data_IF_421302865530
#
_entry.id   IF_421302865530
#
_cell.length_a   1.000
_cell.length_b   1.000
_cell.length_c   1.000
_cell.angle_alpha   90.00
_cell.angle_beta   90.00
_cell.angle_gamma   90.00
#
_symmetry.space_group_name_H-M   'P 1'
#
loop_
_entity.id
_entity.type
_entity.pdbx_description
1 polymer ?
#
# COMPACT_ATOMS: atom_id res chain seq x y z
N UNK A 1 -49.81 -2.60 -12.09
CA UNK A 1 -50.01 -3.42 -13.65
C UNK A 1 -50.49 -2.29 -14.58
N UNK A 2 -49.74 -1.56 -15.49
CA UNK A 2 -50.60 -0.62 -16.50
C UNK A 2 -50.83 -1.64 -17.78
N UNK A 3 -52.04 -0.87 -18.05
CA UNK A 3 -52.18 -1.45 -19.48
C UNK A 3 -51.42 -0.45 -20.76
N UNK A 4 -51.12 -1.91 -21.33
CA UNK A 4 -49.93 -1.18 -22.76
C UNK A 4 -50.52 0.33 -23.54
N UNK A 5 -52.10 0.72 -23.24
CA UNK A 5 -52.10 2.12 -23.61
C UNK A 5 -51.78 3.18 -22.58
N UNK A 6 -52.07 2.73 -21.69
CA UNK A 6 -51.73 3.46 -20.37
C UNK A 6 -50.00 4.05 -20.29
N UNK A 7 -49.24 3.03 -21.09
CA UNK A 7 -47.68 2.97 -21.00
C UNK A 7 -47.81 3.85 -21.90
N UNK A 8 -48.46 3.83 -23.11
CA UNK A 8 -48.26 4.62 -24.31
C UNK A 8 -48.06 6.26 -23.75
N UNK A 9 -49.44 6.44 -23.80
CA UNK A 9 -50.10 7.67 -23.13
C UNK A 9 -49.01 8.39 -21.85
N UNK A 10 -47.99 7.35 -20.84
CA UNK A 10 -47.43 7.89 -20.25
C UNK A 10 -46.28 8.03 -21.16
N UNK A 11 -45.50 7.36 -21.94
CA UNK A 11 -44.23 7.42 -22.64
C UNK A 11 -44.78 8.90 -23.04
N UNK A 12 -45.76 9.65 -23.93
CA UNK A 12 -46.29 10.51 -24.27
C UNK A 12 -46.23 11.89 -23.82
N UNK A 13 -46.93 11.53 -22.37
CA UNK A 13 -46.53 12.65 -21.63
C UNK A 13 -45.48 13.25 -21.26
N UNK A 14 -45.25 12.00 -20.34
CA UNK A 14 -43.21 12.57 -20.18
C UNK A 14 -42.31 13.13 -21.41
N UNK A 15 -42.53 12.52 -22.50
CA UNK A 15 -41.60 12.72 -23.51
C UNK A 15 -41.97 13.98 -24.09
N UNK A 16 -43.19 15.03 -23.89
CA UNK A 16 -43.94 16.06 -23.90
C UNK A 16 -43.44 16.84 -23.27
N UNK A 17 -42.80 17.55 -21.86
CA UNK A 17 -42.70 17.93 -20.76
C UNK A 17 -41.03 18.67 -21.44
N UNK A 18 -40.30 19.46 -21.43
CA UNK A 18 -39.24 20.23 -21.72
C UNK A 18 -38.29 20.10 -20.59
N UNK A 19 -39.04 19.42 -19.18
CA UNK A 19 -38.45 19.08 -18.39
C UNK A 19 -37.52 17.64 -18.23
N UNK A 20 -38.79 16.92 -18.58
CA UNK A 20 -38.16 15.17 -18.54
C UNK A 20 -37.63 15.23 -19.75
N UNK A 21 -38.14 15.33 -21.45
CA UNK A 21 -36.93 15.10 -22.55
C UNK A 21 -35.38 15.86 -22.51
N UNK A 22 -34.88 14.69 -22.53
CA UNK A 22 -33.52 15.12 -22.81
C UNK A 22 -32.63 15.33 -21.46
N UNK A 23 -33.25 15.92 -20.23
CA UNK A 23 -32.98 16.04 -19.08
C UNK A 23 -33.02 15.05 -17.74
N UNK A 24 -33.71 14.42 -18.13
CA UNK A 24 -33.96 13.09 -16.94
C UNK A 24 -34.56 11.43 -17.95
N UNK A 25 -34.86 12.04 -18.72
CA UNK A 25 -35.45 10.93 -20.15
C UNK A 25 -34.58 11.08 -21.38
N UNK A 26 -34.04 9.90 -21.99
CA UNK A 26 -33.70 10.22 -23.42
C UNK A 26 -34.48 10.36 -24.47
N UNK A 27 -34.21 11.16 -25.30
CA UNK A 27 -35.31 11.01 -26.48
C UNK A 27 -36.21 9.47 -27.06
N UNK A 28 -35.11 9.08 -27.33
CA UNK A 28 -35.25 7.99 -27.70
C UNK A 28 -35.82 6.58 -26.74
N UNK A 29 -36.32 7.38 -25.10
CA UNK A 29 -37.34 6.75 -24.21
C UNK A 29 -36.28 5.32 -23.51
N UNK A 30 -34.98 5.05 -23.77
CA UNK A 30 -34.14 4.15 -23.17
C UNK A 30 -33.50 3.98 -22.12
N UNK A 31 -32.75 5.31 -21.66
CA UNK A 31 -32.26 5.67 -20.19
C UNK A 31 -33.16 6.87 -19.48
N UNK A 32 -33.21 6.89 -18.14
CA UNK A 32 -34.03 7.53 -17.52
C UNK A 32 -32.88 7.81 -16.26
N UNK A 33 -32.81 9.09 -15.52
CA UNK A 33 -31.50 9.23 -14.44
C UNK A 33 -32.83 9.30 -12.96
N UNK A 34 -32.16 9.13 -12.32
CA UNK A 34 -33.28 9.41 -10.69
C UNK A 34 -32.09 10.05 -9.82
N UNK A 35 -32.35 11.03 -9.81
CA UNK A 35 -31.74 12.18 -8.91
C UNK A 35 -31.79 11.61 -7.34
N UNK A 36 -30.98 11.15 -6.58
CA UNK A 36 -30.90 10.70 -4.70
C UNK A 36 -30.24 12.25 -4.14
N UNK A 37 -30.68 12.93 -3.65
CA UNK A 37 -30.09 13.45 -2.54
C UNK A 37 -29.82 13.19 -1.21
N UNK A 38 -28.54 12.92 -0.68
CA UNK A 38 -28.76 12.06 0.69
C UNK A 38 -28.64 13.58 1.70
N UNK A 39 -29.38 13.14 2.75
CA UNK A 39 -29.67 14.13 4.16
C UNK A 39 -27.44 14.43 4.31
N UNK A 40 -27.47 15.33 4.79
CA UNK A 40 -26.41 15.60 5.23
C UNK A 40 -25.32 14.78 6.23
N UNK A 41 -26.53 13.75 7.55
CA UNK A 41 -25.94 13.30 8.45
C UNK A 41 -26.00 11.71 8.48
N UNK A 42 -26.25 11.59 7.04
CA UNK A 42 -26.25 9.92 6.76
C UNK A 42 -24.93 9.11 6.61
N UNK A 43 -24.77 8.21 6.79
CA UNK A 43 -23.53 7.26 6.46
C UNK A 43 -23.98 7.17 4.97
N UNK A 44 -22.77 7.52 4.40
CA UNK A 44 -23.08 7.77 2.89
C UNK A 44 -23.04 6.28 2.24
N UNK A 45 -21.97 5.31 2.85
CA UNK A 45 -21.96 4.18 2.45
C UNK A 45 -23.08 3.33 2.79
N UNK A 46 -23.25 2.96 4.24
CA UNK A 46 -24.57 2.12 4.05
C UNK A 46 -25.59 2.21 2.89
N UNK A 47 -25.90 3.71 3.00
CA UNK A 47 -26.97 4.16 2.14
C UNK A 47 -26.62 3.93 0.66
N UNK A 48 -25.50 3.70 -0.16
CA UNK A 48 -25.40 3.43 -1.19
C UNK A 48 -25.36 1.80 -1.29
N UNK A 49 -24.99 1.10 -0.13
CA UNK A 49 -25.02 0.00 -0.63
C UNK A 49 -26.38 -0.96 -0.05
N UNK A 50 -27.07 0.02 0.71
CA UNK A 50 -29.09 -0.43 0.62
C UNK A 50 -29.34 -0.03 -0.81
N UNK A 51 -29.15 1.16 -1.60
CA UNK A 51 -29.47 1.32 -2.87
C UNK A 51 -29.06 0.23 -3.83
N UNK A 52 -27.56 -0.13 -3.67
CA UNK A 52 -27.16 -0.92 -4.56
C UNK A 52 -27.59 -2.36 -4.21
N UNK A 53 -28.20 -3.22 -3.02
CA UNK A 53 -29.09 -3.98 -2.56
C UNK A 53 -30.34 -3.96 -3.17
N UNK A 54 -31.16 -3.17 -3.14
CA UNK A 54 -32.50 -2.71 -3.43
C UNK A 54 -32.58 -2.74 -4.87
N UNK A 55 -31.85 -2.31 -5.75
CA UNK A 55 -31.71 -2.20 -7.33
C UNK A 55 -31.18 -3.98 -7.60
N UNK A 56 -30.30 -4.31 -6.97
CA UNK A 56 -30.11 -5.61 -7.11
C UNK A 56 -31.16 -6.86 -7.41
N UNK A 57 -32.04 -6.47 -6.18
CA UNK A 57 -33.27 -7.39 -6.44
C UNK A 57 -34.30 -7.25 -7.32
N UNK A 58 -34.13 -6.10 -7.72
CA UNK A 58 -35.13 -5.76 -9.32
C UNK A 58 -34.57 -6.03 -10.80
N UNK A 59 -34.19 -6.97 -11.41
CA UNK A 59 -34.13 -7.39 -12.11
C UNK A 59 -34.29 -7.16 -13.78
N UNK A 60 -35.11 -6.26 -13.84
CA UNK A 60 -35.94 -6.01 -14.82
C UNK A 60 -35.45 -4.71 -15.55
N UNK A 61 -34.26 -4.40 -15.03
CA UNK A 61 -34.02 -2.87 -15.72
C UNK A 61 -32.14 -3.05 -15.66
N UNK A 62 -31.40 -2.09 -16.62
CA UNK A 62 -29.57 -2.30 -16.40
C UNK A 62 -29.74 -0.86 -15.84
N UNK A 63 -28.70 -1.26 -14.26
CA UNK A 63 -28.72 0.14 -13.57
C UNK A 63 -27.08 0.66 -13.36
N UNK A 64 -27.23 1.73 -13.70
CA UNK A 64 -25.74 2.56 -14.02
C UNK A 64 -25.82 3.35 -12.78
N UNK A 65 -24.46 3.80 -11.91
CA UNK A 65 -24.63 4.38 -10.50
C UNK A 65 -23.78 5.36 -11.08
N UNK A 66 -24.15 6.35 -10.53
CA UNK A 66 -22.61 8.06 -10.55
C UNK A 66 -23.45 8.30 -9.42
N UNK A 67 -22.17 9.46 -9.47
CA UNK A 67 -22.64 11.21 -8.73
C UNK A 67 -20.99 10.74 -7.40
N UNK A 68 -20.87 12.23 -6.66
CA UNK A 68 -19.90 11.91 -5.70
C UNK A 68 -19.68 10.63 -4.61
N UNK A 69 -20.63 10.23 -4.23
CA UNK A 69 -20.71 8.99 -3.32
C UNK A 69 -21.13 8.08 -3.62
N UNK A 70 -20.96 7.66 -4.46
CA UNK A 70 -21.18 6.42 -5.36
C UNK A 70 -19.20 6.31 -6.06
N UNK A 71 -18.63 7.05 -6.37
CA UNK A 71 -17.53 7.20 -6.73
C UNK A 71 -16.52 7.24 -5.33
N UNK A 72 -16.61 7.82 -4.71
CA UNK A 72 -16.19 7.86 -3.00
C UNK A 72 -16.48 6.41 -2.62
N UNK A 73 -17.59 5.94 -2.52
CA UNK A 73 -17.64 4.17 -2.34
C UNK A 73 -17.07 3.12 -2.99
N UNK A 74 -17.20 3.67 -4.22
CA UNK A 74 -16.18 2.53 -5.30
C UNK A 74 -14.55 2.96 -4.83
N UNK A 75 -13.95 4.35 -4.69
CA UNK A 75 -12.38 4.44 -4.46
C UNK A 75 -12.28 3.38 -2.97
N UNK A 76 -13.33 3.84 -2.24
CA UNK A 76 -12.70 2.76 -0.37
C UNK A 76 -13.17 1.61 -0.79
N UNK A 77 -13.75 0.87 -1.29
CA UNK A 77 -14.15 -0.68 -1.32
C UNK A 77 -12.70 -1.17 -2.62
N UNK A 78 -12.52 -0.62 -3.69
CA UNK A 78 -11.21 -0.96 -4.63
C UNK A 78 -9.67 -0.97 -3.77
N UNK A 79 -9.47 0.10 -2.82
CA UNK A 79 -8.81 0.32 -2.11
C UNK A 79 -8.56 -0.65 -0.93
N UNK A 80 -9.80 -0.96 -0.38
CA UNK A 80 -9.76 -2.52 0.42
C UNK A 80 -9.48 -3.74 -0.14
N UNK A 81 -9.99 -3.90 -1.51
CA UNK A 81 -9.86 -4.54 -2.30
C UNK A 81 -7.84 -5.04 -2.60
N UNK A 82 -7.55 -3.81 -3.01
CA UNK A 82 -5.96 -3.51 -3.10
C UNK A 82 -5.47 -4.11 -2.24
N UNK A 83 -5.69 -3.53 -0.92
CA UNK A 83 -4.70 -3.69 0.45
C UNK A 83 -4.70 -5.30 1.16
N UNK A 84 -5.87 -6.33 0.21
CA UNK A 84 -6.25 -7.03 0.91
C UNK A 84 -5.12 -7.76 -0.35
N UNK A 85 -4.96 -7.64 -1.53
CA UNK A 85 -4.41 -8.67 -2.35
C UNK A 85 -2.90 -8.19 -2.66
N UNK A 86 -2.30 -6.65 -2.74
CA UNK A 86 -1.20 -6.41 -2.82
C UNK A 86 -0.36 -6.31 -1.53
N UNK A 87 -0.97 -6.61 -0.23
CA UNK A 87 -0.36 -6.78 0.68
C UNK A 87 0.57 -8.11 1.09
N UNK A 88 -0.26 -9.24 1.03
CA UNK A 88 0.14 -10.75 0.77
C UNK A 88 1.23 -10.91 -0.24
N UNK A 89 0.72 -10.04 -1.45
CA UNK A 89 1.61 -10.75 -2.66
C UNK A 89 3.18 -9.61 -2.44
N UNK A 90 3.13 -8.79 -1.85
CA UNK A 90 4.50 -7.99 -1.72
C UNK A 90 5.04 -8.47 -0.17
N UNK A 91 4.77 -9.23 0.60
CA UNK A 91 5.03 -10.04 1.66
C UNK A 91 5.96 -11.02 1.18
N UNK A 92 5.34 -12.05 0.38
CA UNK A 92 5.38 -12.98 -0.40
C UNK A 92 6.72 -12.91 -1.45
N UNK A 93 6.24 -12.08 -1.99
CA UNK A 93 7.54 -11.23 -3.34
C UNK A 93 8.89 -11.07 -2.94
N UNK A 94 8.45 -10.05 -1.30
CA UNK A 94 9.49 -9.92 -0.40
C UNK A 94 10.52 -10.90 0.26
N UNK A 95 9.87 -11.34 0.97
CA UNK A 95 10.65 -13.34 1.21
C UNK A 95 10.75 -14.11 0.54
N UNK A 96 10.29 -13.69 -0.39
CA UNK A 96 10.82 -14.75 -1.57
C UNK A 96 12.29 -14.15 -1.68
N UNK A 97 12.36 -13.10 -2.41
CA UNK A 97 13.85 -12.59 -3.28
C UNK A 97 14.62 -12.58 -1.74
N UNK A 98 14.19 -12.73 -0.48
CA UNK A 98 14.97 -12.12 0.83
C UNK A 98 15.37 -13.78 0.93
N UNK A 99 14.49 -14.77 0.62
CA UNK A 99 15.12 -16.31 1.21
C UNK A 99 16.08 -16.78 -0.18
N UNK A 100 15.82 -16.57 -1.21
CA UNK A 100 17.09 -16.60 -2.47
C UNK A 100 18.07 -16.03 -1.85
N UNK A 101 18.22 -14.93 -1.75
CA UNK A 101 18.98 -13.81 -1.57
C UNK A 101 20.34 -15.12 0.11
N UNK A 102 19.39 -14.85 0.67
CA UNK A 102 20.19 -15.54 2.23
C UNK A 102 20.09 -17.12 2.44
N UNK A 103 19.07 -17.71 1.68
CA UNK A 103 18.52 -19.19 1.75
C UNK A 103 18.75 -19.38 3.55
N UNK A 104 18.13 -18.48 3.54
CA UNK A 104 18.70 -19.14 5.57
C UNK A 104 17.24 -18.13 5.86
N UNK A 105 16.15 -18.93 6.72
CA UNK A 105 14.75 -18.45 7.67
C UNK A 105 15.32 -17.33 8.71
N UNK A 106 16.75 -17.37 9.34
CA UNK A 106 16.77 -16.40 10.42
C UNK A 106 17.23 -14.42 9.47
N UNK A 107 17.55 -15.14 8.18
CA UNK A 107 18.34 -14.07 6.97
C UNK A 107 17.10 -13.59 6.77
N UNK A 108 16.04 -14.17 6.40
CA UNK A 108 14.99 -13.55 5.83
C UNK A 108 13.91 -12.93 6.69
N UNK A 109 13.73 -13.34 7.89
CA UNK A 109 12.82 -13.28 8.61
C UNK A 109 13.12 -11.89 9.52
N UNK A 110 14.23 -11.54 10.23
CA UNK A 110 14.86 -10.26 10.86
C UNK A 110 14.42 -9.11 9.66
N UNK A 111 15.08 -9.23 8.87
CA UNK A 111 14.94 -7.79 7.88
C UNK A 111 12.93 -7.75 7.55
N UNK A 112 12.21 -8.88 7.82
CA UNK A 112 10.52 -8.43 7.26
C UNK A 112 10.28 -8.28 9.16
N UNK A 113 10.75 -8.52 10.18
CA UNK A 113 10.55 -8.41 11.08
C UNK A 113 10.64 -7.03 11.00
N UNK A 114 11.90 -6.19 10.91
CA UNK A 114 11.80 -4.44 10.90
C UNK A 114 10.92 -3.86 10.36
N UNK A 115 10.89 -4.34 9.04
CA UNK A 115 9.99 -3.62 8.34
C UNK A 115 8.70 -3.99 8.60
N UNK A 116 8.24 -4.65 9.52
CA UNK A 116 6.71 -5.06 9.60
C UNK A 116 6.75 -3.95 11.07
N UNK A 117 7.44 -3.46 12.09
CA UNK A 117 7.46 -2.66 13.03
C UNK A 117 8.01 -1.44 12.36
N UNK A 118 8.50 -1.04 11.24
CA UNK A 118 8.53 0.02 10.97
C UNK A 118 7.03 0.53 10.33
N UNK A 119 6.14 -0.71 9.56
CA UNK A 119 4.59 -0.14 9.17
C UNK A 119 3.72 -0.13 10.25
N UNK A 120 4.22 -0.79 11.41
CA UNK A 120 2.91 -0.73 12.53
C UNK A 120 3.15 0.38 13.01
N UNK A 121 4.66 1.13 13.20
CA UNK A 121 4.69 2.12 13.60
C UNK A 121 4.25 3.61 12.66
N UNK A 122 4.16 3.66 11.59
CA UNK A 122 3.35 4.74 10.22
C UNK A 122 2.30 4.92 10.34
N UNK A 123 0.89 3.13 10.37
CA UNK A 123 0.43 3.18 10.82
C UNK A 123 -0.36 3.80 12.30
N UNK A 124 0.21 3.11 13.21
CA UNK A 124 0.43 3.74 14.43
C UNK A 124 0.26 5.50 14.37
N UNK A 125 1.42 5.93 13.78
CA UNK A 125 1.24 7.50 13.61
C UNK A 125 -0.12 8.02 13.03
N UNK A 126 -0.60 7.59 11.43
CA UNK A 126 -1.53 8.16 11.06
C UNK A 126 -2.27 8.45 11.89
N UNK A 127 -2.94 6.53 12.76
CA UNK A 127 -4.37 6.82 13.79
C UNK A 127 -4.05 7.79 14.73
N UNK A 128 -3.05 8.02 15.32
CA UNK A 128 -2.10 9.03 16.56
C UNK A 128 -2.69 10.11 15.78
N UNK A 129 -2.48 10.52 15.10
CA UNK A 129 -2.84 12.18 14.22
C UNK A 129 -4.01 12.23 14.15
N UNK A 130 -5.16 10.97 14.42
CA UNK A 130 -6.46 11.50 14.09
C UNK A 130 -6.57 11.27 12.59
N UNK A 131 -5.73 10.94 11.82
CA UNK A 131 -6.06 10.81 10.28
C UNK A 131 -6.31 9.34 9.96
N UNK A 132 -7.33 9.13 9.28
CA UNK A 132 -7.64 7.98 8.66
C UNK A 132 -6.63 7.38 7.19
N UNK A 133 -6.65 6.80 7.23
CA UNK A 133 -5.96 6.00 5.98
C UNK A 133 -6.36 6.40 4.64
N UNK A 134 -6.27 7.25 3.96
CA UNK A 134 -6.66 7.93 2.52
C UNK A 134 -6.30 6.50 0.98
N UNK A 135 -7.22 6.33 0.32
CA UNK A 135 -7.30 5.93 -0.87
C UNK A 135 -6.06 5.90 -1.29
N UNK A 136 -5.21 6.56 -1.47
CA UNK A 136 -3.70 6.84 -1.85
C UNK A 136 -2.61 6.46 -0.64
N UNK A 137 -3.22 6.55 0.86
CA UNK A 137 -2.06 6.17 1.82
C UNK A 137 -2.22 4.50 1.66
N UNK A 138 -3.01 3.69 1.24
CA UNK A 138 -2.64 2.57 0.93
C UNK A 138 -1.43 1.81 0.53
N UNK A 139 -0.90 2.85 -0.26
CA UNK A 139 0.68 2.29 -0.88
C UNK A 139 1.51 2.11 0.02
N UNK A 140 1.17 3.29 1.23
CA UNK A 140 2.46 3.10 2.66
C UNK A 140 3.17 1.53 2.72
N UNK A 141 2.43 0.72 3.21
CA UNK A 141 2.82 -0.31 3.89
C UNK A 141 3.39 -0.94 2.63
N UNK A 142 3.24 -1.26 1.32
CA UNK A 142 3.69 -1.72 0.63
C UNK A 142 4.91 -1.26 0.16
N UNK A 143 4.71 0.16 -0.50
CA UNK A 143 5.84 1.00 -0.20
C UNK A 143 7.27 0.49 0.80
N UNK A 144 7.11 0.55 2.10
CA UNK A 144 7.67 0.49 3.04
C UNK A 144 8.14 -0.73 3.30
N UNK A 145 7.64 -1.81 2.68
CA UNK A 145 8.05 -3.26 2.77
C UNK A 145 8.99 -3.27 1.86
N UNK A 146 8.86 -2.55 0.64
CA UNK A 146 9.84 -3.07 -0.42
C UNK A 146 11.16 -2.17 0.05
N UNK A 147 10.89 -1.03 0.69
CA UNK A 147 12.07 -0.07 0.24
C UNK A 147 12.90 -0.35 1.77
N UNK A 148 12.46 -0.82 3.02
CA UNK A 148 12.81 -0.64 4.32
C UNK A 148 13.29 -2.38 4.64
N UNK A 149 12.82 -3.67 3.46
CA UNK A 149 13.42 -4.43 3.19
C UNK A 149 14.82 -4.87 2.61
N UNK A 150 14.94 -3.19 2.20
CA UNK A 150 16.45 -3.34 1.18
C UNK A 150 17.62 -2.96 2.91
N UNK A 151 16.94 -2.07 3.39
CA UNK A 151 17.59 -1.65 4.80
C UNK A 151 18.67 -2.70 5.14
N UNK A 152 17.18 -3.89 5.57
CA UNK A 152 17.76 -5.02 6.29
C UNK A 152 18.90 -5.82 5.16
N UNK A 153 18.43 -5.97 3.90
CA UNK A 153 19.46 -6.77 3.38
C UNK A 153 20.77 -6.53 3.67
N UNK A 154 21.13 -4.78 3.23
CA UNK A 154 22.37 -4.46 3.64
C UNK A 154 22.85 -4.81 4.92
N UNK A 155 22.09 -4.32 6.07
CA UNK A 155 22.50 -5.13 7.22
C UNK A 155 22.95 -6.62 7.75
N UNK A 156 22.05 -7.47 6.69
CA UNK A 156 22.14 -8.97 7.00
C UNK A 156 23.46 -9.35 5.90
N UNK A 157 23.96 -8.58 4.66
CA UNK A 157 25.07 -8.99 3.61
C UNK A 157 26.20 -8.54 4.47
N UNK A 158 26.21 -7.63 5.38
CA UNK A 158 26.84 -7.01 6.47
C UNK A 158 27.77 -7.89 7.34
N UNK A 159 26.56 -8.53 7.82
CA UNK A 159 26.82 -9.45 9.15
C UNK A 159 27.44 -10.57 8.30
N UNK A 160 26.74 -11.10 7.79
CA UNK A 160 27.52 -12.10 6.70
C UNK A 160 28.87 -12.34 6.26
N UNK A 161 29.16 -11.48 5.63
CA UNK A 161 30.49 -10.74 4.89
C UNK A 161 31.56 -10.77 5.90
N UNK A 162 30.89 -9.99 7.35
CA UNK A 162 32.21 -9.91 7.99
C UNK A 162 32.09 -10.65 9.34
N UNK A 163 31.33 -11.22 9.95
CA UNK A 163 31.16 -12.31 10.94
C UNK A 163 31.70 -14.02 10.14
N UNK A 164 32.76 -14.00 11.25
CA UNK A 164 32.84 -15.99 11.18
C UNK A 164 32.99 -16.61 12.21
N UNK A 165 32.57 -16.25 13.12
CA UNK A 165 32.52 -16.99 14.48
C UNK A 165 31.50 -15.85 15.54
N UNK A 166 31.33 -16.82 16.50
CA UNK A 166 30.13 -16.21 17.97
C UNK A 166 31.41 -15.62 18.90
N UNK A 167 32.68 -15.83 18.79
CA UNK A 167 33.93 -15.28 19.35
C UNK A 167 34.09 -13.86 19.26
N UNK A 168 34.09 -13.42 17.67
CA UNK A 168 34.13 -12.16 17.01
C UNK A 168 33.11 -11.16 16.52
N UNK A 169 31.71 -11.64 16.82
CA UNK A 169 30.38 -11.41 16.37
C UNK A 169 30.39 -9.82 16.57
N UNK A 170 30.53 -9.62 17.67
CA UNK A 170 30.16 -8.42 18.30
C UNK A 170 31.18 -7.25 17.86
N UNK A 171 32.65 -7.64 18.28
CA UNK A 171 33.39 -6.55 17.97
C UNK A 171 33.19 -6.61 15.95
N UNK A 172 33.51 -7.54 15.37
CA UNK A 172 33.15 -7.08 14.16
C UNK A 172 31.97 -6.87 13.38
N UNK A 173 30.72 -7.14 14.23
CA UNK A 173 29.52 -6.39 13.67
C UNK A 173 29.58 -5.11 13.95
N UNK A 174 29.93 -5.00 15.31
CA UNK A 174 30.27 -3.08 15.65
C UNK A 174 30.95 -2.36 14.25
N UNK A 175 32.26 -2.57 14.13
CA UNK A 175 32.97 -2.46 12.76
C UNK A 175 32.02 -2.33 10.86
N UNK A 176 31.56 -3.46 11.17
CA UNK A 176 31.20 -3.60 9.81
C UNK A 176 29.53 -2.79 9.69
N UNK A 177 29.30 -2.72 11.01
CA UNK A 177 27.87 -1.19 10.71
C UNK A 177 28.31 0.09 10.55
N UNK A 178 29.55 0.10 11.52
CA UNK A 178 30.47 1.47 11.30
C UNK A 178 30.80 2.13 9.71
N UNK A 179 31.16 0.91 9.17
CA UNK A 179 31.57 0.76 7.46
C UNK A 179 30.50 1.33 6.41
N UNK A 180 29.36 0.22 6.73
CA UNK A 180 28.07 0.61 6.47
C UNK A 180 27.49 1.77 6.77
N UNK A 181 27.18 2.48 7.87
CA UNK A 181 26.04 3.69 8.60
C UNK A 181 26.21 4.41 7.57
N UNK A 182 27.30 5.05 7.42
CA UNK A 182 26.87 6.49 6.70
C UNK A 182 26.53 6.51 5.14
N UNK A 183 26.63 5.29 4.29
CA UNK A 183 25.78 4.85 3.38
C UNK A 183 24.47 4.81 3.45
N UNK A 184 23.98 3.93 4.99
CA UNK A 184 22.51 3.56 4.77
C UNK A 184 22.13 4.49 5.11
N UNK A 185 22.63 5.35 6.01
CA UNK A 185 22.33 6.62 6.63
C UNK A 185 21.49 8.10 5.28
N UNK A 186 23.05 7.83 4.00
CA UNK A 186 22.22 8.79 3.04
C UNK A 186 21.48 8.33 2.23
N UNK A 187 21.01 6.92 2.07
CA UNK A 187 19.93 5.92 1.50
C UNK A 187 18.62 6.26 1.56
N UNK A 188 18.95 6.44 3.45
CA UNK A 188 17.75 6.70 4.31
C UNK A 188 17.57 8.02 3.90
N UNK A 189 17.80 9.45 4.06
CA UNK A 189 17.96 10.25 3.76
C UNK A 189 17.40 10.87 2.67
N UNK A 190 17.95 10.48 1.41
CA UNK A 190 17.99 10.63 0.23
C UNK A 190 16.38 10.38 -0.28
N UNK A 191 15.80 9.17 0.37
CA UNK A 191 14.49 8.71 0.15
C UNK A 191 13.39 9.34 0.86
N UNK A 192 13.80 9.94 2.01
CA UNK A 192 13.02 10.33 2.78
C UNK A 192 13.09 11.81 2.25
N UNK A 193 13.74 12.39 1.64
CA UNK A 193 13.54 13.53 0.92
C UNK A 193 12.75 13.48 0.05
N UNK A 194 12.90 12.37 -0.86
CA UNK A 194 12.44 12.39 -2.08
C UNK A 194 10.70 12.47 -1.71
N UNK A 195 10.09 11.70 -0.67
CA UNK A 195 8.64 11.19 -0.05
C UNK A 195 8.62 12.72 0.37
N UNK A 196 9.50 13.67 1.42
CA UNK A 196 9.10 14.94 1.68
C UNK A 196 8.08 16.03 0.64
N UNK A 197 9.40 16.14 -0.57
CA UNK A 197 9.05 16.28 -1.59
C UNK A 197 7.59 16.52 -1.96
N UNK A 198 6.62 15.71 -1.76
CA UNK A 198 5.10 15.33 -2.02
C UNK A 198 4.69 16.06 -1.10
N UNK A 199 5.14 16.81 -0.23
CA UNK A 199 4.37 18.00 0.76
C UNK A 199 3.99 19.16 -0.27
N UNK A 200 4.83 19.46 -0.98
CA UNK A 200 4.72 20.37 -2.25
C UNK A 200 3.04 20.08 -3.03
N UNK A 201 2.82 18.92 -3.22
CA UNK A 201 1.56 18.80 -4.01
C UNK A 201 0.38 19.45 -3.67
N UNK A 202 -0.91 19.61 -4.51
CA UNK A 202 -2.11 20.41 -3.83
C UNK A 202 -3.15 19.64 -3.54
N UNK A 203 -3.20 18.11 -3.57
CA UNK A 203 -3.87 17.09 -2.97
C UNK A 203 -3.25 16.46 -1.14
N UNK A 204 -4.41 16.77 -0.75
CA UNK A 204 -4.03 16.72 0.86
C UNK A 204 -3.66 14.73 0.77
N UNK A 205 -4.13 13.96 0.37
CA UNK A 205 -3.73 12.61 0.22
C UNK A 205 -2.27 12.28 -0.15
N UNK A 206 -2.10 13.05 -1.39
CA UNK A 206 -0.35 12.92 -1.60
C UNK A 206 0.14 13.53 -0.93
N UNK A 207 0.12 14.75 -0.39
CA UNK A 207 0.91 15.30 1.17
C UNK A 207 0.89 14.92 2.43
N UNK A 208 -0.18 13.69 2.48
CA UNK A 208 0.26 12.68 3.43
C UNK A 208 0.56 11.50 3.09
N UNK A 209 0.50 11.10 1.93
CA UNK A 209 1.61 9.56 1.80
C UNK A 209 3.14 10.34 1.70
N UNK A 210 3.40 11.68 1.51
CA UNK A 210 4.52 11.92 1.47
C UNK A 210 5.24 12.01 2.65
N UNK A 211 4.55 12.57 3.79
CA UNK A 211 4.97 13.00 5.25
C UNK A 211 5.12 11.61 6.14
N UNK A 212 3.79 10.48 6.13
CA UNK A 212 3.83 9.35 6.51
C UNK A 212 4.93 8.65 5.82
N UNK A 213 4.82 8.41 4.77
CA UNK A 213 6.07 7.38 3.98
C UNK A 213 7.85 7.93 4.27
N UNK A 214 8.05 9.31 4.64
CA UNK A 214 9.10 9.50 4.57
C UNK A 214 9.68 9.49 6.50
N UNK A 215 8.27 9.12 7.22
CA UNK A 215 8.57 9.15 8.59
C UNK A 215 8.79 7.52 8.48
N UNK A 216 7.69 6.40 7.71
CA UNK A 216 8.54 5.12 7.75
C UNK A 216 9.51 4.43 7.47
N UNK A 217 10.19 5.22 6.33
CA UNK A 217 11.36 4.91 5.59
C UNK A 217 12.60 5.66 7.21
N UNK A 218 12.60 6.65 7.55
CA UNK A 218 13.20 6.55 8.73
C UNK A 218 12.75 5.61 10.00
N UNK A 219 11.87 5.41 10.57
CA UNK A 219 11.57 4.16 11.12
C UNK A 219 12.20 2.62 10.68
N UNK A 220 11.99 2.54 9.03
CA UNK A 220 12.35 1.42 8.66
C UNK A 220 14.36 0.86 8.97
N UNK A 221 14.77 3.01 8.33
CA UNK A 221 16.20 2.98 8.77
C UNK A 221 16.42 2.19 10.13
N UNK A 222 15.59 3.06 10.95
CA UNK A 222 15.85 2.70 12.40
C UNK A 222 16.09 1.41 13.26
N UNK A 223 14.71 0.92 12.64
CA UNK A 223 14.88 -0.50 13.18
C UNK A 223 16.15 -1.73 12.31
N UNK A 224 15.73 -1.04 11.35
CA UNK A 224 17.07 -2.08 10.34
C UNK A 224 18.39 -1.89 10.93
N UNK A 225 18.68 -1.08 11.66
CA UNK A 225 20.03 -0.42 11.73
C UNK A 225 20.31 -0.62 13.38
N UNK A 226 19.69 -0.99 14.04
CA UNK A 226 19.55 -1.14 15.30
C UNK A 226 18.73 -2.60 15.61
N UNK A 227 17.58 -2.86 15.30
CA UNK A 227 17.06 -4.32 15.75
C UNK A 227 17.41 -5.44 15.06
N UNK A 228 17.87 -5.30 13.76
CA UNK A 228 18.52 -6.52 13.67
C UNK A 228 20.13 -6.64 14.01
N UNK A 229 20.72 -5.57 14.34
CA UNK A 229 22.06 -5.58 14.68
C UNK A 229 22.18 -6.91 16.68
N UNK A 230 21.03 -5.77 17.10
CA UNK A 230 20.56 -6.25 18.50
C UNK A 230 20.08 -7.75 18.64
N UNK A 231 19.59 -7.76 17.84
CA UNK A 231 19.07 -9.58 17.85
C UNK A 231 20.32 -11.07 17.38
N UNK A 232 21.06 -10.43 16.23
CA UNK A 232 22.16 -11.00 15.98
C UNK A 232 23.16 -11.25 16.73
N UNK A 233 23.55 -10.17 17.62
CA UNK A 233 24.40 -10.33 18.55
C UNK A 233 23.67 -11.22 20.25
N UNK A 234 22.20 -11.23 19.98
CA UNK A 234 21.89 -12.47 20.76
C UNK A 234 21.76 -13.82 20.33
N UNK A 235 21.53 -14.22 19.05
CA UNK A 235 21.58 -15.38 18.52
C UNK A 235 23.01 -15.71 18.27
N UNK A 236 23.04 -17.08 18.60
CA UNK A 236 24.17 -18.39 17.70
C UNK A 236 24.40 -17.69 16.82
N UNK A 237 25.59 -17.40 16.13
CA UNK A 237 26.23 -17.19 14.72
C UNK A 237 26.08 -18.91 13.80
N UNK A 238 25.52 -18.38 12.89
CA UNK A 238 25.23 -20.02 12.12
C UNK A 238 25.60 -19.72 10.42
N UNK A 239 26.75 -20.32 10.07
CA UNK A 239 27.35 -19.50 8.71
C UNK A 239 26.80 -19.88 7.55
N UNK A 240 26.49 -18.92 6.75
CA UNK A 240 25.74 -18.70 5.40
C UNK A 240 26.21 -19.76 4.48
N UNK A 241 25.31 -20.74 3.95
CA UNK A 241 26.03 -21.26 2.59
C UNK A 241 25.78 -20.38 1.44
N UNK A 242 27.12 -19.26 1.38
CA UNK A 242 27.27 -18.52 0.45
C UNK A 242 27.30 -19.10 -1.21
N UNK A 243 26.61 -18.76 -2.10
CA UNK A 243 26.95 -19.27 -3.06
C UNK A 243 27.95 -18.23 -3.25
N UNK A 244 29.35 -18.70 -3.50
CA UNK A 244 30.49 -18.14 -4.36
C UNK A 244 30.66 -17.93 -5.67
N UNK A 245 29.79 -16.90 -6.22
CA UNK A 245 30.19 -15.74 -7.21
C UNK A 245 31.95 -16.37 -7.22
N UNK A 246 32.88 -17.27 -7.94
CA UNK A 246 34.22 -17.94 -7.63
C UNK A 246 34.72 -16.14 -8.46
N UNK A 247 35.56 -15.52 -8.08
CA UNK A 247 36.20 -14.44 -8.93
C UNK A 247 37.44 -14.99 -10.34
N UNK A 248 36.87 -16.11 -10.36
CA UNK A 248 37.29 -16.88 -11.77
C UNK A 248 36.37 -16.46 -12.84
N UNK A 249 34.77 -15.92 -12.90
CA UNK A 249 34.60 -15.49 -13.67
C UNK A 249 34.86 -13.85 -14.26
N UNK A 250 35.43 -13.20 -13.65
CA UNK A 250 36.17 -11.79 -13.69
C UNK A 250 37.72 -11.69 -14.61
N UNK A 251 37.91 -13.14 -15.13
CA UNK A 251 39.74 -12.68 -15.43
C UNK A 251 39.16 -13.58 -17.28
N UNK A 252 38.06 -13.43 -17.60
CA UNK A 252 37.98 -14.12 -18.74
C UNK A 252 37.51 -12.62 -19.63
N UNK A 253 37.96 -11.31 -19.76
CA UNK A 253 38.24 -10.30 -20.14
C UNK A 253 39.29 -9.57 -20.19
N UNK A 254 40.58 -10.45 -19.58
CA UNK A 254 41.56 -9.30 -19.62
C UNK A 254 42.59 -9.72 -20.42
#
# INVERSE_FOLDING_TARGET
>A
HYSPEELTELKNYALSKDLYKDNLITADGKYSMMMIKLAPDVDTQEVVQKIRKLVADNNNYQHYFTGPSFVSDYADTSAKKDLRTFLPLVILLVTLVLFLTFRTLRATLLPLLAVIISVIWTLGLIVATGRNLSTIGIAIPVILIAVGSAYGIHVMNEYYGSVDSDKTKKEKLIAGMSNIGMALFLSALTTIVGFASLVTAELTPIKELGIFTAFGVLAAYLTAYTFIPSLLVLMRYKPQKQSKVTKDDVNIFS
#
